data_IF_975696099536
#
_entry.id   IF_975696099536
#
_cell.length_a   1.000
_cell.length_b   1.000
_cell.length_c   1.000
_cell.angle_alpha   90.00
_cell.angle_beta   90.00
_cell.angle_gamma   90.00
#
_symmetry.space_group_name_H-M   'P 1'
#
loop_
_entity.id
_entity.type
_entity.pdbx_description
1 polymer ?
#
# COMPACT_ATOMS: atom_id res chain seq x y z
N UNK A 1 29.01 15.20 6.02
CA UNK A 1 27.57 15.24 6.07
C UNK A 1 27.51 13.72 6.85
N UNK A 2 27.04 13.63 8.25
CA UNK A 2 27.34 12.29 8.74
C UNK A 2 26.66 10.74 8.67
N UNK A 3 26.93 9.82 7.64
CA UNK A 3 26.25 8.72 7.64
C UNK A 3 26.20 8.07 8.74
N UNK A 4 26.83 8.69 9.70
CA UNK A 4 26.57 7.30 10.79
C UNK A 4 25.58 7.59 11.37
N UNK A 5 25.02 9.16 11.78
CA UNK A 5 23.51 9.28 12.47
C UNK A 5 22.32 8.64 11.89
N UNK A 6 22.53 8.73 10.89
CA UNK A 6 21.16 8.37 9.72
C UNK A 6 20.76 6.69 10.39
N UNK A 7 22.17 5.95 10.26
CA UNK A 7 21.98 4.38 9.98
C UNK A 7 21.35 4.06 12.00
N UNK A 8 21.82 4.91 12.51
CA UNK A 8 21.60 4.89 14.21
C UNK A 8 19.79 5.21 14.48
N UNK A 9 19.74 6.50 13.80
CA UNK A 9 18.08 6.57 14.11
C UNK A 9 17.49 5.82 13.13
N UNK A 10 17.49 5.13 12.14
CA UNK A 10 16.85 4.05 11.50
C UNK A 10 16.94 3.10 12.60
N UNK A 11 18.51 2.49 13.23
CA UNK A 11 17.58 1.46 13.50
C UNK A 11 16.88 1.90 14.94
N UNK A 12 17.01 2.71 16.02
CA UNK A 12 16.13 3.15 16.63
C UNK A 12 14.63 3.03 16.70
N UNK A 13 14.11 3.26 15.24
CA UNK A 13 12.57 3.39 15.13
C UNK A 13 12.33 1.81 14.65
N UNK A 14 13.10 1.07 14.38
CA UNK A 14 13.00 -0.65 13.87
C UNK A 14 12.60 -1.10 15.05
N UNK A 15 12.99 -0.70 16.38
CA UNK A 15 12.86 -1.48 17.57
C UNK A 15 11.44 -0.89 18.56
N UNK A 16 10.86 0.30 18.00
CA UNK A 16 9.94 0.70 18.05
C UNK A 16 8.84 -0.56 18.26
N UNK A 17 8.12 -0.71 19.78
CA UNK A 17 7.63 -1.76 19.62
C UNK A 17 5.99 -1.54 20.34
N UNK A 18 4.87 -2.33 20.42
CA UNK A 18 3.99 -2.19 20.70
C UNK A 18 3.83 -3.60 21.59
N UNK A 19 3.14 -3.57 22.89
CA UNK A 19 2.79 -4.64 23.34
C UNK A 19 1.15 -4.34 23.59
N UNK A 20 0.55 -6.00 22.97
CA UNK A 20 -1.08 -5.82 23.20
C UNK A 20 -0.83 -7.10 23.83
N UNK A 21 -1.67 -7.04 25.15
CA UNK A 21 -1.22 -8.75 26.02
C UNK A 21 -0.33 -9.08 26.14
N UNK A 22 -0.08 -10.48 25.93
CA UNK A 22 1.41 -11.04 25.77
C UNK A 22 2.10 -11.15 24.55
N UNK A 23 1.07 -10.20 23.69
CA UNK A 23 1.93 -10.03 22.10
C UNK A 23 3.02 -8.71 22.30
N UNK A 24 4.12 -9.10 21.33
CA UNK A 24 4.88 -7.83 20.88
C UNK A 24 5.06 -7.98 19.47
N UNK A 25 5.03 -6.87 19.21
CA UNK A 25 4.68 -6.20 17.58
C UNK A 25 5.90 -5.08 17.46
N UNK A 26 6.40 -5.43 16.41
CA UNK A 26 7.40 -4.08 15.38
C UNK A 26 6.46 -4.39 14.29
N UNK A 27 5.37 -2.91 14.56
CA UNK A 27 4.77 -2.69 13.19
C UNK A 27 5.82 -1.65 12.23
N UNK A 28 6.88 -1.28 12.61
CA UNK A 28 8.16 -0.12 11.84
C UNK A 28 9.00 -1.60 10.78
N UNK A 29 9.25 -2.48 11.88
CA UNK A 29 9.74 -3.91 10.54
C UNK A 29 8.88 -4.55 9.80
N UNK A 30 7.09 -4.52 9.90
CA UNK A 30 5.93 -4.65 9.05
C UNK A 30 6.54 -3.59 7.95
N UNK A 31 5.98 -2.40 8.47
CA UNK A 31 6.03 -1.74 7.70
C UNK A 31 7.13 -1.62 5.76
N UNK A 32 8.05 -1.92 6.67
CA UNK A 32 8.92 -2.46 5.78
C UNK A 32 8.97 -3.45 4.62
N UNK A 33 8.20 -4.29 4.98
CA UNK A 33 7.76 -5.41 4.08
C UNK A 33 6.89 -5.10 3.30
N UNK A 34 6.19 -4.33 4.09
CA UNK A 34 4.23 -3.96 3.49
C UNK A 34 4.74 -2.52 2.58
N UNK A 35 5.50 -2.28 1.84
CA UNK A 35 5.93 -0.80 1.33
C UNK A 35 5.14 -0.86 -0.35
N UNK A 36 5.34 -2.19 -0.66
CA UNK A 36 5.21 -1.94 -2.20
C UNK A 36 3.31 -2.28 -1.82
N UNK A 37 2.38 -2.42 -0.86
CA UNK A 37 1.81 -3.03 -0.97
C UNK A 37 0.07 -2.30 -0.69
N UNK A 38 -0.95 -2.00 -1.01
CA UNK A 38 -2.21 -1.66 -0.14
C UNK A 38 -2.06 -2.24 1.39
N UNK A 39 -2.15 -1.33 2.34
CA UNK A 39 -2.81 -2.34 3.48
C UNK A 39 -3.29 -1.30 4.33
N UNK A 40 -4.29 -1.94 5.19
CA UNK A 40 -5.25 -0.99 6.21
C UNK A 40 -5.02 -2.02 7.38
N UNK A 41 -5.50 -1.19 8.28
CA UNK A 41 -5.60 -1.70 10.06
C UNK A 41 -6.95 -1.26 10.09
N UNK A 42 -8.30 -2.30 10.78
CA UNK A 42 -8.93 -2.21 11.00
C UNK A 42 -9.30 -2.11 12.61
N UNK A 43 -9.58 -1.27 13.33
CA UNK A 43 -10.07 -1.48 14.66
C UNK A 43 -11.76 -1.83 14.74
N UNK A 44 -12.29 -3.42 16.45
CA UNK A 44 -13.79 -3.15 16.07
C UNK A 44 -13.36 -2.80 17.56
N UNK A 45 -14.27 -1.53 18.21
CA UNK A 45 -14.09 -1.36 19.00
C UNK A 45 -14.99 -2.39 20.29
N UNK A 46 -16.03 -2.61 19.92
CA UNK A 46 -16.93 -4.02 20.39
C UNK A 46 -16.47 -5.16 20.72
N UNK A 47 -15.73 -5.40 19.81
CA UNK A 47 -14.84 -6.55 19.70
C UNK A 47 -13.66 -6.83 20.52
N UNK A 48 -12.95 -5.12 20.37
CA UNK A 48 -11.45 -5.06 21.03
C UNK A 48 -10.34 -5.93 20.12
N UNK A 49 -10.77 -5.76 18.41
CA UNK A 49 -10.18 -6.64 17.60
C UNK A 49 -9.83 -5.62 17.14
N UNK A 50 -8.21 -5.87 16.34
CA UNK A 50 -7.40 -4.95 15.35
C UNK A 50 -7.30 -5.70 13.97
N UNK A 51 -7.43 -5.48 12.92
CA UNK A 51 -7.17 -6.69 11.91
C UNK A 51 -6.16 -5.33 11.18
N UNK A 52 -4.85 -6.24 10.76
CA UNK A 52 -4.05 -5.31 9.71
C UNK A 52 -4.36 -6.28 8.20
N UNK A 53 -5.13 -5.91 7.06
CA UNK A 53 -5.23 -6.11 6.37
C UNK A 53 -4.32 -5.82 4.86
N UNK A 54 -4.00 -6.89 4.24
CA UNK A 54 -3.01 -6.26 2.89
C UNK A 54 -3.64 -6.14 1.75
N UNK A 55 -3.95 -5.49 0.63
CA UNK A 55 -3.66 -5.71 -0.83
C UNK A 55 -2.68 -5.30 -1.78
N UNK A 56 -2.32 -6.70 -2.59
CA UNK A 56 -1.32 -6.78 -3.70
C UNK A 56 -1.53 -6.78 -4.42
N UNK A 57 -3.35 -6.55 -5.32
CA UNK A 57 -3.29 -6.64 -6.48
C UNK A 57 -4.21 -7.92 -6.45
N UNK A 58 -4.82 -9.00 -5.84
CA UNK A 58 -5.51 -9.96 -5.86
C UNK A 58 -6.29 -9.95 -4.58
N UNK A 59 -7.52 -9.01 -4.43
CA UNK A 59 -8.02 -8.95 -3.32
C UNK A 59 -7.40 -8.47 -1.61
N UNK A 60 -8.29 -7.99 -0.55
CA UNK A 60 -7.54 -8.18 0.48
C UNK A 60 -7.66 -9.79 1.16
N UNK A 61 -6.43 -9.33 1.97
CA UNK A 61 -6.29 -10.74 2.51
C UNK A 61 -5.57 -10.26 4.22
N UNK A 62 -6.24 -10.81 5.43
CA UNK A 62 -5.96 -10.13 6.83
C UNK A 62 -4.64 -11.11 7.04
N UNK A 63 -3.49 -10.35 7.08
CA UNK A 63 -2.42 -10.82 7.85
C UNK A 63 -2.02 -10.98 8.69
N UNK A 64 -2.74 -10.34 9.86
CA UNK A 64 -2.52 -10.16 11.27
C UNK A 64 -3.90 -10.12 12.16
N UNK A 65 -4.50 -10.59 12.95
CA UNK A 65 -5.50 -10.36 14.11
C UNK A 65 -4.75 -9.93 15.26
N UNK A 66 -5.16 -9.32 15.92
CA UNK A 66 -4.89 -9.02 17.67
C UNK A 66 -5.85 -8.65 18.00
N UNK A 67 -6.39 -9.58 19.47
CA UNK A 67 -7.53 -9.59 20.34
C UNK A 67 -6.85 -9.31 21.34
N UNK A 68 -8.16 -9.08 22.39
CA UNK A 68 -7.84 -8.20 23.48
C UNK A 68 -6.60 -6.90 22.98
N UNK A 69 -7.11 -6.10 22.17
CA UNK A 69 -6.53 -4.74 21.97
C UNK A 69 -7.24 -3.92 22.31
N UNK A 70 -6.77 -3.05 23.03
CA UNK A 70 -7.31 -1.67 23.09
C UNK A 70 -7.27 -0.57 21.89
N UNK A 71 -8.07 0.62 22.10
CA UNK A 71 -8.15 1.65 20.82
C UNK A 71 -6.79 2.06 20.65
N UNK A 72 -6.06 2.64 21.87
CA UNK A 72 -5.01 3.44 21.98
C UNK A 72 -3.86 2.94 21.46
N UNK A 73 -3.58 0.92 21.55
CA UNK A 73 -2.81 0.35 21.19
C UNK A 73 -2.85 0.08 19.89
N UNK A 74 -4.36 0.20 19.07
CA UNK A 74 -4.52 0.00 17.66
C UNK A 74 -4.34 1.23 17.45
N UNK A 75 -4.35 2.63 17.73
CA UNK A 75 -3.75 3.99 17.01
C UNK A 75 -2.00 3.90 17.33
N UNK A 76 -1.47 3.33 18.05
CA UNK A 76 -0.17 3.22 18.15
C UNK A 76 0.33 2.18 16.82
N UNK A 77 -0.52 1.13 16.69
CA UNK A 77 0.00 0.51 15.63
C UNK A 77 -0.41 0.93 14.12
N UNK A 78 -0.80 1.58 13.97
CA UNK A 78 -1.58 2.60 12.45
C UNK A 78 -0.26 4.01 13.06
N UNK A 79 -0.13 4.49 13.89
CA UNK A 79 1.00 5.24 13.55
C UNK A 79 2.43 4.61 13.17
N UNK A 80 2.86 3.39 13.89
CA UNK A 80 3.91 3.18 13.83
C UNK A 80 3.80 2.30 12.48
N UNK A 81 2.54 2.41 11.48
CA UNK A 81 2.66 1.27 10.40
C UNK A 81 2.55 2.67 9.07
N UNK A 82 2.89 3.80 9.80
CA UNK A 82 2.64 5.36 8.34
C UNK A 82 0.99 5.50 8.30
N UNK A 83 -0.02 5.41 9.20
CA UNK A 83 -1.11 4.86 7.92
C UNK A 83 -1.96 6.11 8.40
N UNK A 84 -0.82 7.41 8.87
CA UNK A 84 -1.94 8.70 8.61
C UNK A 84 -2.91 8.73 10.13
N UNK A 85 -2.45 8.15 11.39
CA UNK A 85 -4.14 7.79 12.22
C UNK A 85 -3.59 8.74 13.08
N UNK A 86 -5.19 8.81 13.23
CA UNK A 86 -5.82 10.08 14.48
C UNK A 86 -6.58 9.43 15.46
N UNK A 87 -6.71 10.17 16.35
CA UNK A 87 -7.39 9.08 17.54
C UNK A 87 -8.69 8.77 17.45
N UNK A 88 -9.59 9.66 16.91
CA UNK A 88 -11.00 9.52 16.37
C UNK A 88 -11.28 8.81 15.41
N UNK A 89 -10.24 7.61 14.62
CA UNK A 89 -10.58 6.90 13.69
C UNK A 89 -10.46 5.10 14.33
N UNK A 90 -11.35 4.68 13.26
CA UNK A 90 -10.97 2.85 13.89
C UNK A 90 -10.77 2.15 12.42
N UNK A 91 -10.03 3.03 11.39
CA UNK A 91 -9.76 2.50 10.23
C UNK A 91 -9.09 3.56 9.20
N UNK A 92 -7.45 2.92 9.39
CA UNK A 92 -6.54 3.55 8.92
C UNK A 92 -5.86 3.23 7.50
N UNK A 93 -5.61 3.50 6.85
CA UNK A 93 -4.66 2.89 5.41
C UNK A 93 -3.89 3.62 4.60
N UNK A 94 -2.95 2.97 4.67
CA UNK A 94 -1.89 3.42 3.36
C UNK A 94 -2.54 2.86 2.19
N UNK A 95 -2.63 3.78 1.31
CA UNK A 95 -3.03 3.58 -0.34
C UNK A 95 -1.77 3.36 -0.86
N UNK A 96 -1.59 2.19 -1.94
CA UNK A 96 -0.71 2.25 -2.70
C UNK A 96 -1.39 1.31 -4.16
N UNK A 97 -1.39 2.28 -5.11
CA UNK A 97 -2.06 1.95 -6.43
C UNK A 97 -1.31 0.80 -7.24
N UNK A 98 -2.05 -0.07 -7.36
CA UNK A 98 -1.50 -1.40 -7.64
C UNK A 98 -2.07 -1.79 -8.87
N UNK A 99 -1.80 -1.39 -10.05
CA UNK A 99 -2.02 -1.01 -11.98
C UNK A 99 -2.34 -2.78 -12.42
N UNK A 100 -3.68 -3.24 -12.77
CA UNK A 100 -3.95 -4.64 -13.78
C UNK A 100 -3.81 -4.20 -15.00
N UNK A 101 -2.90 -5.11 -15.42
CA UNK A 101 -2.28 -4.82 -17.10
C UNK A 101 -2.72 -6.09 -17.67
N UNK A 102 -4.32 -6.04 -18.65
CA UNK A 102 -4.18 -7.66 -19.53
C UNK A 102 -3.41 -7.63 -20.64
N UNK A 103 -2.67 -8.74 -20.35
CA UNK A 103 -1.50 -9.13 -21.48
C UNK A 103 -2.40 -9.81 -22.75
N UNK A 104 -2.78 -9.16 -23.71
CA UNK A 104 -3.16 -9.62 -24.93
C UNK A 104 -1.74 -9.87 -25.89
N UNK A 105 -0.61 -10.02 -25.20
CA UNK A 105 0.77 -10.22 -26.01
C UNK A 105 1.00 -9.17 -26.99
N UNK A 106 0.73 -7.77 -27.04
CA UNK A 106 0.74 -6.48 -28.06
C UNK A 106 2.08 -5.88 -27.50
N UNK A 107 2.58 -5.01 -28.67
CA UNK A 107 3.82 -3.40 -28.48
C UNK A 107 3.19 -2.77 -27.86
N UNK A 108 1.44 -2.66 -27.48
CA UNK A 108 1.13 -1.99 -26.40
C UNK A 108 1.25 -2.31 -24.85
N UNK A 109 0.98 -3.37 -24.63
CA UNK A 109 1.16 -3.61 -23.37
C UNK A 109 2.75 -4.31 -23.20
N UNK A 110 3.88 -4.33 -24.14
CA UNK A 110 5.17 -4.19 -23.41
C UNK A 110 5.56 -2.62 -23.12
N UNK A 111 4.70 -1.63 -24.28
CA UNK A 111 5.25 0.03 -23.59
C UNK A 111 4.58 0.45 -22.21
N UNK A 112 3.04 -0.31 -22.04
CA UNK A 112 2.69 -0.14 -20.57
C UNK A 112 3.96 -1.00 -19.67
N UNK A 113 3.68 -2.04 -19.72
CA UNK A 113 4.55 -2.28 -18.69
C UNK A 113 6.12 -1.65 -18.91
N UNK A 114 6.88 -1.42 -19.71
CA UNK A 114 8.21 -0.75 -19.37
C UNK A 114 7.74 0.40 -18.51
N UNK A 115 6.67 1.53 -19.36
CA UNK A 115 6.45 2.65 -18.55
C UNK A 115 6.35 2.61 -17.07
N UNK A 116 5.39 1.49 -16.78
CA UNK A 116 5.21 0.94 -14.97
C UNK A 116 6.67 1.20 -14.16
N UNK A 117 7.36 0.08 -15.08
CA UNK A 117 8.68 -0.47 -14.15
C UNK A 117 9.21 1.26 -14.34
N UNK A 118 9.68 2.04 -15.28
CA UNK A 118 10.67 2.87 -15.54
C UNK A 118 9.80 3.96 -14.63
N UNK A 119 8.51 3.81 -14.07
CA UNK A 119 8.10 5.11 -13.23
C UNK A 119 7.77 4.60 -11.99
N UNK A 120 8.19 3.68 -11.60
CA UNK A 120 8.36 2.91 -10.29
C UNK A 120 6.46 2.36 -10.02
N UNK A 121 6.15 2.26 -10.77
CA UNK A 121 4.33 1.88 -10.37
C UNK A 121 4.32 0.32 -10.70
N UNK A 122 3.80 0.22 -9.19
CA UNK A 122 3.49 -1.10 -9.23
C UNK A 122 2.39 -2.08 -9.87
N UNK A 123 2.37 -2.62 -10.63
CA UNK A 123 1.39 -3.44 -11.32
C UNK A 123 1.40 -5.27 -11.27
N UNK A 124 0.48 -6.21 -11.52
CA UNK A 124 0.07 -7.17 -11.93
C UNK A 124 -0.10 -7.23 -13.41
N UNK A 125 -0.13 -8.65 -14.04
CA UNK A 125 -0.34 -9.09 -15.32
C UNK A 125 -1.53 -9.89 -15.07
N UNK A 126 -2.64 -9.76 -15.58
CA UNK A 126 -3.98 -10.68 -16.47
C UNK A 126 -3.97 -11.12 -16.81
N UNK A 127 -4.22 -12.28 -16.71
CA UNK A 127 -4.69 -13.16 -18.15
C UNK A 127 -5.62 -12.36 -19.28
N UNK A 128 -5.71 -11.73 -20.49
CA UNK A 128 -6.85 -11.35 -20.86
C UNK A 128 -6.26 -11.34 -22.07
N UNK A 129 -7.55 -11.18 -23.38
CA UNK A 129 -7.23 -11.02 -24.54
C UNK A 129 -7.55 -9.89 -25.20
N UNK A 130 -7.79 -8.70 -24.33
CA UNK A 130 -7.86 -7.49 -24.45
C UNK A 130 -6.79 -6.85 -23.42
N UNK A 131 -6.43 -5.80 -24.17
CA UNK A 131 -5.41 -4.41 -23.20
C UNK A 131 -6.42 -3.93 -22.68
N UNK A 132 -6.26 -3.57 -21.26
CA UNK A 132 -6.92 -2.34 -19.99
C UNK A 132 -5.93 -2.33 -19.08
N UNK A 133 -6.43 -1.07 -17.99
CA UNK A 133 -5.82 -0.83 -17.22
C UNK A 133 -6.54 -0.09 -16.15
N UNK A 134 -6.73 -1.46 -14.53
CA UNK A 134 -7.55 -0.89 -13.42
C UNK A 134 -6.56 -0.91 -12.43
N UNK A 135 -7.12 -0.19 -11.84
CA UNK A 135 -6.92 -0.02 -10.00
C UNK A 135 -7.42 -1.64 -9.05
N UNK A 136 -7.30 -1.71 -8.26
CA UNK A 136 -7.72 -2.37 -7.14
C UNK A 136 -9.38 -2.20 -6.70
N UNK A 137 -9.63 -1.01 -6.49
CA UNK A 137 -10.24 -0.21 -5.94
C UNK A 137 -11.82 -0.22 -7.43
N UNK A 138 -10.86 -0.61 -8.59
CA UNK A 138 -11.86 -0.39 -9.74
C UNK A 138 -12.12 1.31 -10.44
N UNK A 139 -11.51 1.90 -9.80
CA UNK A 139 -11.76 3.23 -9.77
C UNK A 139 -10.98 4.17 -10.95
N UNK A 140 -10.15 3.57 -11.95
CA UNK A 140 -9.37 3.56 -12.84
C UNK A 140 -10.15 3.04 -14.37
N UNK A 141 -10.97 2.94 -14.40
CA UNK A 141 -12.32 2.35 -15.54
C UNK A 141 -11.64 1.51 -15.98
N UNK A 142 -12.12 0.21 -16.08
CA UNK A 142 -12.39 -0.70 -17.08
C UNK A 142 -13.32 -0.14 -18.29
N UNK A 143 -12.33 -0.05 -19.34
CA UNK A 143 -13.04 0.46 -20.47
C UNK A 143 -12.45 0.19 -21.57
N UNK A 144 -13.10 -0.80 -22.32
CA UNK A 144 -12.79 -1.11 -23.48
C UNK A 144 -12.66 0.15 -24.92
N UNK A 145 -11.34 0.08 -25.11
CA UNK A 145 -11.38 1.08 -26.40
C UNK A 145 -10.54 2.55 -26.11
N UNK A 146 -10.51 2.18 -24.81
CA UNK A 146 -8.52 3.23 -24.12
C UNK A 146 -7.63 3.27 -25.76
N UNK A 147 -6.87 4.08 -25.94
CA UNK A 147 -5.74 3.88 -26.86
C UNK A 147 -4.81 4.27 -25.67
N UNK A 148 -3.55 3.41 -26.23
CA UNK A 148 -2.57 3.57 -25.60
C UNK A 148 -1.78 4.60 -24.88
N UNK A 149 -2.06 5.98 -25.52
CA UNK A 149 -1.74 7.03 -25.14
C UNK A 149 -2.80 7.48 -23.66
N UNK A 150 -3.63 7.21 -23.84
CA UNK A 150 -4.59 7.70 -22.40
C UNK A 150 -4.28 6.55 -21.21
N UNK A 151 -3.79 5.23 -21.45
CA UNK A 151 -3.26 4.63 -20.41
C UNK A 151 -2.04 4.89 -19.51
N UNK A 152 -0.87 5.21 -20.36
CA UNK A 152 -0.11 5.89 -20.29
C UNK A 152 -0.27 7.07 -19.19
N UNK A 153 -1.24 8.05 -19.62
CA UNK A 153 -1.64 9.44 -18.80
C UNK A 153 -1.60 8.85 -17.55
N UNK A 154 -2.63 7.80 -17.54
CA UNK A 154 -3.04 7.32 -15.92
C UNK A 154 -1.92 6.36 -15.96
N UNK A 155 -1.18 5.73 -16.09
CA UNK A 155 0.09 5.32 -15.46
C UNK A 155 1.08 6.33 -14.93
N UNK A 156 1.27 7.65 -15.52
CA UNK A 156 1.70 8.59 -15.35
C UNK A 156 1.31 9.52 -13.94
N UNK A 157 -0.15 9.80 -14.20
CA UNK A 157 -1.12 10.07 -12.73
C UNK A 157 -1.01 9.28 -11.94
N UNK A 158 -0.82 8.04 -11.56
CA UNK A 158 -0.40 7.14 -10.93
C UNK A 158 0.75 7.75 -10.49
N UNK A 159 1.99 7.30 -11.18
CA UNK A 159 3.29 7.81 -10.38
C UNK A 159 3.53 8.82 -9.82
N UNK A 160 2.80 9.89 -10.02
CA UNK A 160 2.57 11.23 -9.46
C UNK A 160 1.88 11.36 -8.42
N UNK A 161 0.79 10.85 -8.09
CA UNK A 161 0.34 10.49 -6.95
C UNK A 161 0.81 9.54 -5.94
N UNK A 162 2.03 8.72 -6.25
CA UNK A 162 3.00 7.91 -5.43
C UNK A 162 3.55 9.13 -4.89
N UNK A 163 4.68 9.22 -5.95
CA UNK A 163 5.58 10.65 -5.47
C UNK A 163 5.20 11.82 -5.19
N UNK A 164 4.31 12.40 -5.30
CA UNK A 164 4.30 13.37 -5.38
C UNK A 164 3.93 14.48 -3.40
N UNK A 165 3.50 13.02 -2.79
CA UNK A 165 3.37 13.28 -1.31
C UNK A 165 4.53 13.73 -0.56
N UNK A 166 6.14 13.05 -1.38
CA UNK A 166 7.00 13.24 -0.76
C UNK A 166 7.40 15.03 -0.11
N UNK A 167 6.87 15.74 -1.10
CA UNK A 167 7.54 17.06 -0.96
C UNK A 167 6.43 17.99 -0.25
N UNK A 168 5.84 17.24 0.57
CA UNK A 168 4.58 18.26 1.56
C UNK A 168 4.73 18.18 3.31
N UNK A 169 6.00 17.90 3.39
CA UNK A 169 6.83 17.48 4.91
C UNK A 169 7.90 18.04 4.96
#
# INVERSE_FOLDING_TARGET
>A
MNRSTKEGELKDEYLKKVVVGPLVLYPAGLAKFLRKFAYYLRYNPEEEVAVLTGNNGGGMVDILEVRDCDHSAAVKIAQLLELGATEDNCFWKRWVPVLKLGNNRSSDFDALRTECLKLGVPFRIEKSNSLFLRDEENQYEEKEGWTLGQMLDVVRETSRAMHGKRNAA
#
